data_IF_383896896220
#
_entry.id   IF_383896896220
#
_cell.length_a   1.000
_cell.length_b   1.000
_cell.length_c   1.000
_cell.angle_alpha   90.00
_cell.angle_beta   90.00
_cell.angle_gamma   90.00
#
_symmetry.space_group_name_H-M   'P 1'
#
loop_
_entity.id
_entity.type
_entity.pdbx_description
1 polymer ?
#
# COMPACT_ATOMS: atom_id res chain seq x y z
N UNK A 1 26.82 3.09 9.22
CA UNK A 1 26.57 3.67 9.63
C UNK A 1 25.08 3.83 9.76
N UNK A 2 24.19 4.04 11.46
CA UNK A 2 22.99 4.24 11.54
C UNK A 2 22.24 5.67 10.18
N UNK A 3 21.66 6.00 10.18
CA UNK A 3 20.60 7.01 9.83
C UNK A 3 19.39 7.56 9.72
N UNK A 4 19.11 8.26 10.32
CA UNK A 4 17.66 8.98 10.83
C UNK A 4 17.12 9.52 10.11
N UNK A 5 15.79 8.78 9.35
CA UNK A 5 15.10 9.41 8.48
C UNK A 5 13.50 10.09 9.11
N UNK A 6 13.08 11.50 9.11
CA UNK A 6 12.17 11.86 9.94
C UNK A 6 10.77 11.74 8.45
N UNK A 7 9.32 11.86 9.29
CA UNK A 7 8.51 11.78 8.37
C UNK A 7 8.07 13.23 7.62
N UNK A 8 8.70 14.44 8.54
CA UNK A 8 8.85 15.44 7.55
C UNK A 8 9.39 15.27 6.10
N UNK A 9 10.83 14.92 6.16
CA UNK A 9 11.69 14.65 5.15
C UNK A 9 11.61 13.38 3.65
N UNK A 10 9.90 13.14 4.05
CA UNK A 10 9.61 11.62 3.06
C UNK A 10 9.30 12.60 1.95
N UNK A 11 9.85 11.77 0.86
CA UNK A 11 9.12 11.91 -0.51
C UNK A 11 7.65 11.57 -0.44
N UNK A 12 6.65 12.49 -0.67
CA UNK A 12 5.43 12.31 -1.44
C UNK A 12 5.26 11.99 -3.02
N UNK A 13 5.08 10.81 -2.80
CA UNK A 13 4.56 9.90 -4.11
C UNK A 13 3.16 10.88 -4.81
N UNK A 14 3.20 10.50 -6.13
CA UNK A 14 1.58 11.14 -6.72
C UNK A 14 0.97 9.79 -7.12
N UNK A 15 0.64 9.01 -6.32
CA UNK A 15 -0.02 7.83 -6.34
C UNK A 15 -1.89 8.18 -6.13
N UNK A 16 -2.55 7.57 -7.16
CA UNK A 16 -4.40 7.72 -7.32
C UNK A 16 -4.73 7.22 -6.09
N UNK A 17 -5.57 7.47 -5.45
CA UNK A 17 -6.49 7.47 -3.77
C UNK A 17 -5.76 7.61 -3.20
N UNK A 18 -4.56 7.40 -2.62
CA UNK A 18 -4.13 7.94 -1.50
C UNK A 18 -3.04 9.06 -1.23
N UNK A 19 -2.65 8.61 -0.29
CA UNK A 19 -1.71 9.84 0.03
C UNK A 19 -0.66 8.96 0.60
N UNK A 20 0.58 8.39 -0.26
CA UNK A 20 1.97 7.84 -0.11
C UNK A 20 3.23 8.50 0.18
N UNK A 21 3.89 8.00 1.38
CA UNK A 21 4.92 8.90 1.95
C UNK A 21 6.02 7.79 1.79
N UNK A 22 7.45 7.95 1.05
CA UNK A 22 8.04 7.02 1.17
C UNK A 22 9.36 6.90 1.84
N UNK A 23 9.31 7.33 2.73
CA UNK A 23 10.71 7.20 3.70
C UNK A 23 11.64 6.71 3.79
N UNK A 24 11.95 5.56 3.62
CA UNK A 24 13.39 4.63 2.97
C UNK A 24 13.15 4.34 1.53
N UNK A 25 13.94 4.61 0.83
CA UNK A 25 14.06 3.54 -0.65
C UNK A 25 15.58 3.41 -0.50
N UNK A 26 15.91 3.10 -1.94
CA UNK A 26 17.41 3.00 -2.92
C UNK A 26 17.81 4.46 -3.00
N UNK A 27 16.52 5.43 -3.36
CA UNK A 27 16.40 6.77 -3.52
C UNK A 27 17.34 7.66 -2.32
N UNK A 28 16.98 7.22 -1.14
CA UNK A 28 17.71 8.33 -0.03
C UNK A 28 18.40 6.98 0.41
N UNK A 29 19.35 5.83 0.26
CA UNK A 29 20.77 5.16 0.25
C UNK A 29 20.12 3.61 0.63
N UNK A 30 19.09 3.05 0.92
CA UNK A 30 18.90 1.75 1.47
C UNK A 30 19.05 0.42 0.26
N UNK A 31 19.61 -0.40 0.73
CA UNK A 31 20.18 -1.31 0.10
C UNK A 31 19.15 -2.51 -0.37
N UNK A 32 18.41 -2.77 0.45
CA UNK A 32 17.47 -3.82 0.19
C UNK A 32 16.14 -3.63 1.04
N UNK A 33 15.79 -2.51 1.40
CA UNK A 33 14.56 -2.12 1.84
C UNK A 33 13.70 -0.87 1.20
N UNK A 34 12.20 -0.99 1.18
CA UNK A 34 11.31 0.24 0.91
C UNK A 34 10.58 0.73 2.34
N UNK A 35 9.94 1.46 2.64
CA UNK A 35 9.06 1.76 3.46
C UNK A 35 7.84 2.74 3.20
N UNK A 36 6.98 2.99 3.25
CA UNK A 36 6.16 3.65 2.74
C UNK A 36 5.29 3.64 3.59
N UNK A 37 4.83 5.29 4.22
CA UNK A 37 3.58 5.16 5.13
C UNK A 37 2.42 5.84 4.62
N UNK A 38 1.01 4.96 3.88
CA UNK A 38 0.07 5.08 3.38
C UNK A 38 -1.35 5.47 4.45
N UNK A 39 -1.68 6.84 3.87
CA UNK A 39 -2.81 7.04 4.09
C UNK A 39 -4.42 6.83 2.81
N UNK A 40 -5.62 6.36 3.36
CA UNK A 40 -6.16 6.31 2.48
C UNK A 40 -7.36 6.55 2.36
N UNK A 41 -8.14 7.95 2.11
CA UNK A 41 -9.30 8.58 2.91
C UNK A 41 -10.50 7.49 2.43
N UNK A 42 -11.17 8.46 3.82
CA UNK A 42 -12.67 7.63 2.92
C UNK A 42 -13.24 7.75 1.81
N UNK A 43 -13.44 6.81 1.07
CA UNK A 43 -14.37 7.01 -0.61
C UNK A 43 -15.50 8.03 -0.58
N UNK A 44 -15.55 8.91 -1.70
CA UNK A 44 -16.15 9.56 -1.52
C UNK A 44 -17.27 9.06 -2.20
N UNK A 45 -18.32 9.44 -2.52
CA UNK A 45 -19.76 9.15 -3.08
C UNK A 45 -19.89 9.45 -4.45
N UNK A 46 -19.88 8.10 -5.52
CA UNK A 46 -19.31 8.46 -7.12
C UNK A 46 -18.14 8.16 -7.42
N UNK A 47 -17.02 7.96 -6.23
CA UNK A 47 -15.91 8.01 -6.88
C UNK A 47 -15.43 6.50 -7.06
N UNK A 48 -15.18 5.98 -7.96
CA UNK A 48 -14.41 4.76 -8.90
C UNK A 48 -13.60 4.52 -7.95
N UNK A 49 -13.87 2.91 -7.39
CA UNK A 49 -12.66 2.29 -6.77
C UNK A 49 -11.09 1.89 -7.61
N UNK A 50 -10.23 2.25 -7.09
CA UNK A 50 -8.62 1.98 -7.18
C UNK A 50 -8.74 0.61 -7.42
N UNK A 51 -8.28 -0.17 -8.78
CA UNK A 51 -7.96 -1.79 -9.20
C UNK A 51 -7.13 -2.05 -8.65
N UNK A 52 -6.63 -3.12 -8.28
CA UNK A 52 -5.58 -3.79 -7.51
C UNK A 52 -4.14 -3.42 -8.63
N UNK A 53 -3.51 -4.08 -8.16
CA UNK A 53 -1.91 -3.82 -8.81
C UNK A 53 -1.09 -5.16 -7.99
N UNK A 54 0.03 -5.24 -8.47
CA UNK A 54 0.94 -6.46 -8.22
C UNK A 54 2.23 -5.76 -7.89
N UNK A 55 3.05 -7.04 -7.19
CA UNK A 55 4.48 -6.36 -7.37
C UNK A 55 5.11 -7.82 -7.70
N UNK A 56 6.05 -7.84 -8.80
CA UNK A 56 6.64 -9.01 -8.75
C UNK A 56 7.90 -9.14 -8.09
N UNK A 57 8.42 -10.12 -8.05
CA UNK A 57 10.31 -10.70 -7.19
C UNK A 57 10.21 -10.06 -6.17
N UNK A 58 8.49 -9.64 -5.03
CA UNK A 58 9.35 -9.26 -3.96
C UNK A 58 8.03 -9.24 -3.03
N UNK A 59 8.11 -9.73 -1.65
CA UNK A 59 6.97 -9.37 -1.03
C UNK A 59 6.52 -8.26 -0.50
N UNK A 60 5.38 -7.92 0.04
CA UNK A 60 5.11 -6.98 1.09
C UNK A 60 3.92 -7.24 2.06
N UNK A 61 4.57 -6.84 3.07
CA UNK A 61 4.21 -6.50 4.62
C UNK A 61 3.03 -5.56 4.76
N UNK A 62 1.76 -5.21 4.99
CA UNK A 62 1.06 -4.02 5.46
C UNK A 62 0.53 -3.79 6.43
N UNK A 63 0.67 -2.83 7.47
CA UNK A 63 0.79 -2.98 8.83
C UNK A 63 -0.31 -2.02 8.93
N UNK A 64 -1.48 -2.13 9.60
CA UNK A 64 -2.29 -1.10 10.07
C UNK A 64 -1.91 -0.62 11.37
N UNK A 65 -2.00 0.60 11.09
CA UNK A 65 -1.31 2.06 12.33
C UNK A 65 -3.24 2.08 12.87
N UNK A 66 -3.66 2.66 11.88
CA UNK A 66 -5.22 2.91 12.95
C UNK A 66 -6.26 2.48 11.23
N UNK A 67 -8.28 2.58 12.14
CA UNK A 67 -8.34 2.71 10.79
C UNK A 67 -9.30 1.11 10.47
N UNK A 68 -9.70 1.20 9.64
CA UNK A 68 -10.49 -0.06 8.99
C UNK A 68 -9.98 -0.38 7.77
N UNK A 69 -9.48 -1.33 7.39
CA UNK A 69 -9.76 -1.70 6.10
C UNK A 69 -9.95 -2.95 5.71
N UNK A 70 -10.00 -3.10 4.24
CA UNK A 70 -9.66 -4.89 3.53
C UNK A 70 -9.00 -5.13 2.19
N UNK A 71 -7.84 -5.91 2.36
CA UNK A 71 -7.43 -6.12 1.03
C UNK A 71 -8.26 -7.23 0.46
N UNK A 72 -8.35 -6.57 -0.51
CA UNK A 72 -9.31 -7.51 -1.87
C UNK A 72 -7.93 -8.40 -2.37
N UNK A 73 -7.88 -9.35 -2.67
CA UNK A 73 -6.30 -10.04 -3.51
C UNK A 73 -7.01 -11.42 -4.34
N UNK A 74 -6.33 -11.83 -4.82
CA UNK A 74 -6.50 -13.04 -5.35
C UNK A 74 -6.99 -14.29 -4.55
N UNK A 75 -6.46 -14.14 -3.87
CA UNK A 75 -6.45 -14.93 -2.67
C UNK A 75 -7.60 -15.11 -1.87
N UNK A 76 -8.60 -14.28 -1.86
CA UNK A 76 -10.01 -13.68 -1.20
C UNK A 76 -9.59 -11.69 -0.77
N UNK A 77 -10.60 -12.19 0.37
CA UNK A 77 -10.88 -10.94 1.46
C UNK A 77 -10.02 -10.67 2.45
N UNK A 78 -9.60 -9.87 2.44
CA UNK A 78 -8.70 -9.73 4.62
C UNK A 78 -9.19 -8.26 5.30
N UNK A 79 -10.26 -8.40 5.82
CA UNK A 79 -10.80 -7.31 6.67
C UNK A 79 -10.19 -7.14 7.65
N UNK A 80 -9.14 -6.28 8.07
CA UNK A 80 -8.32 -5.39 9.06
C UNK A 80 -8.42 -4.79 9.46
N UNK A 81 -7.92 -4.65 10.71
CA UNK A 81 -8.38 -3.23 11.90
C UNK A 81 -6.82 -3.34 12.19
N UNK A 82 -6.47 -2.00 13.17
CA UNK A 82 -5.52 -1.69 13.91
C UNK A 82 -4.89 -2.89 14.48
N UNK A 83 -3.34 -2.63 14.05
CA UNK A 83 -2.32 -3.79 14.55
C UNK A 83 -3.09 -5.24 13.54
N UNK A 84 -3.18 -4.82 12.40
CA UNK A 84 -3.08 -6.46 12.11
C UNK A 84 -2.09 -6.29 11.08
N UNK A 85 -1.47 -7.05 10.32
CA UNK A 85 -0.74 -7.01 9.43
C UNK A 85 -1.04 -7.98 8.45
N UNK A 86 -0.80 -8.26 7.21
CA UNK A 86 -0.97 -8.29 5.60
C UNK A 86 0.28 -9.18 5.15
N UNK A 87 0.40 -10.18 5.01
CA UNK A 87 1.76 -10.56 3.69
C UNK A 87 1.38 -10.76 2.55
N UNK A 88 1.29 -10.04 1.60
CA UNK A 88 0.88 -10.41 0.17
C UNK A 88 2.33 -10.67 -0.45
N UNK A 89 1.94 -11.89 -1.16
CA UNK A 89 3.20 -12.95 -1.91
C UNK A 89 3.85 -12.02 -3.34
N UNK A 90 4.82 -12.28 -4.28
CA UNK A 90 5.15 -11.76 -4.92
C UNK A 90 3.55 -12.39 -6.18
N UNK A 91 3.78 -10.97 -6.98
CA UNK A 91 2.99 -11.59 -8.37
C UNK A 91 1.27 -11.56 -8.17
N UNK A 92 0.78 -11.64 -6.55
CA UNK A 92 -0.33 -11.68 -6.20
C UNK A 92 -1.24 -9.99 -6.56
N UNK A 93 -2.01 -10.40 -7.35
CA UNK A 93 -3.07 -8.49 -7.69
C UNK A 93 -3.69 -8.61 -6.17
N UNK A 94 -3.70 -6.81 -5.40
CA UNK A 94 -3.86 -7.07 -4.83
C UNK A 94 -4.42 -5.26 -4.10
N UNK A 95 -5.35 -5.10 -3.76
CA UNK A 95 -5.98 -3.76 -3.29
C UNK A 95 -6.11 -3.74 -1.92
N UNK A 96 -5.76 -2.44 -1.35
CA UNK A 96 -6.60 -2.52 0.41
C UNK A 96 -7.48 -1.51 -0.21
N UNK A 97 -8.61 -1.11 0.44
CA UNK A 97 -9.50 -0.30 0.50
C UNK A 97 -9.78 0.26 1.75
N UNK A 98 -9.74 1.34 1.85
CA UNK A 98 -10.90 2.06 3.15
C UNK A 98 -12.46 1.47 3.36
N UNK A 99 -12.69 1.11 4.36
CA UNK A 99 -14.00 0.60 4.62
C UNK A 99 -14.23 0.66 6.15
N UNK A 100 -13.41 1.69 6.50
CA UNK A 100 -14.28 2.29 7.95
C UNK A 100 -14.91 4.03 7.77
N UNK A 101 -14.81 4.67 8.62
CA UNK A 101 -15.24 6.05 8.39
C UNK A 101 -14.45 7.13 8.71
N UNK A 102 -13.09 6.70 8.53
CA UNK A 102 -11.89 7.73 9.04
C UNK A 102 -10.67 7.04 8.06
N UNK A 103 -9.78 7.93 8.13
CA UNK A 103 -8.66 7.41 7.36
C UNK A 103 -7.88 6.12 7.89
N UNK A 104 -7.66 5.55 6.72
CA UNK A 104 -6.96 4.15 6.62
C UNK A 104 -5.33 4.64 6.72
N UNK A 105 -4.78 4.05 8.10
CA UNK A 105 -3.15 4.35 7.86
C UNK A 105 -2.06 3.22 7.83
N UNK A 106 -1.52 2.92 6.89
CA UNK A 106 -0.49 1.84 6.20
C UNK A 106 0.26 2.06 6.58
N UNK A 107 1.43 1.33 7.26
CA UNK A 107 2.84 0.98 6.78
C UNK A 107 3.31 -0.08 6.15
N UNK A 108 3.63 0.15 5.03
CA UNK A 108 3.73 -0.83 3.65
C UNK A 108 5.27 -0.70 3.78
N UNK A 109 6.06 -2.30 3.91
CA UNK A 109 7.69 -2.41 4.02
C UNK A 109 7.68 -3.50 2.75
N UNK A 110 8.89 -3.35 1.98
CA UNK A 110 8.83 -3.87 0.81
C UNK A 110 10.75 -4.60 1.04
N UNK A 111 10.70 -5.51 1.05
CA UNK A 111 12.47 -6.20 0.93
C UNK A 111 13.05 -6.21 -0.16
N UNK A 112 13.09 -4.78 -0.83
CA UNK A 112 13.69 -4.61 -2.33
C UNK A 112 13.68 -2.61 -1.83
N UNK A 113 14.91 -2.31 -2.26
CA UNK A 113 15.48 -0.80 -2.58
C UNK A 113 14.41 0.21 -3.91
N UNK A 114 14.07 -0.57 -4.35
CA UNK A 114 13.14 -0.24 -5.73
C UNK A 114 12.26 -1.25 -6.12
N UNK A 115 10.83 -0.75 -5.38
CA UNK A 115 9.99 -1.56 -5.81
C UNK A 115 9.21 -0.92 -6.96
N UNK A 116 9.14 0.27 -7.47
CA UNK A 116 8.48 0.69 -9.17
C UNK A 116 8.91 -0.67 -10.33
N UNK A 117 10.20 -1.22 -9.88
CA UNK A 117 10.78 -2.06 -10.75
C UNK A 117 9.79 -3.01 -10.99
N UNK A 118 9.06 -3.63 -11.43
CA UNK A 118 8.07 -5.07 -11.55
C UNK A 118 6.79 -4.75 -10.64
N UNK A 119 6.37 -3.25 -10.44
CA UNK A 119 5.23 -3.02 -10.30
C UNK A 119 4.50 -2.61 -11.26
N UNK A 120 2.73 -3.74 -11.09
CA UNK A 120 1.90 -2.74 -12.11
C UNK A 120 0.77 -2.50 -11.66
N UNK A 121 0.48 -1.51 -11.97
CA UNK A 121 -0.41 -0.96 -11.10
C UNK A 121 -1.65 -0.05 -12.74
N UNK A 122 -2.93 -0.74 -12.80
CA UNK A 122 -3.70 -0.30 -13.70
C UNK A 122 -4.46 0.85 -13.12
N UNK A 123 -4.50 1.53 -14.29
CA UNK A 123 -5.38 3.42 -14.44
C UNK A 123 -6.83 3.34 -13.44
N UNK A 124 -7.44 2.13 -13.74
CA UNK A 124 -8.56 1.93 -13.39
C UNK A 124 -9.08 0.63 -12.72
N UNK A 125 -10.24 0.78 -11.89
CA UNK A 125 -10.54 -0.29 -11.19
C UNK A 125 -11.25 -1.56 -12.51
N UNK A 126 -10.17 -2.66 -12.14
CA UNK A 126 -10.27 -3.53 -13.17
C UNK A 126 -9.93 -5.17 -12.33
N UNK A 127 -10.04 -5.83 -12.89
CA UNK A 127 -9.73 -7.46 -11.84
C UNK A 127 -10.57 -8.11 -10.87
N UNK A 128 -10.86 -7.53 -10.06
CA UNK A 128 -11.80 -8.25 -9.10
C UNK A 128 -13.52 -7.67 -9.48
N UNK A 129 -13.93 -7.95 -9.23
CA UNK A 129 -15.79 -7.76 -8.60
C UNK A 129 -15.27 -6.85 -7.95
N UNK A 130 -16.46 -6.01 -8.00
CA UNK A 130 -16.60 -5.16 -7.46
C UNK A 130 -17.33 -5.62 -6.08
N UNK A 131 -16.82 -5.16 -4.56
CA UNK A 131 -17.64 -5.89 -3.30
C UNK A 131 -17.93 -4.79 -2.07
N UNK A 132 -19.33 -4.92 -1.93
CA UNK A 132 -20.22 -4.10 -1.32
C UNK A 132 -19.85 -4.12 0.09
#
# INVERSE_FOLDING_TARGET
>A
MARLFTQAQAKQLGLPGRKSLEIVSGENGAKGVTMRLVEIPVPQPGEAPRGPHQHSGHEECIYVLSGYGTTFAESGEYPLKAGDTILIPPGEKHVTRNTGHMPLLLLCFFPSADITKGTVEPAVSSGFPKRQ
#
